data_IF_558603619486
#
_entry.id   IF_558603619486
#
_cell.length_a   1.000
_cell.length_b   1.000
_cell.length_c   1.000
_cell.angle_alpha   90.00
_cell.angle_beta   90.00
_cell.angle_gamma   90.00
#
_symmetry.space_group_name_H-M   'P 1'
#
loop_
_entity.id
_entity.type
_entity.pdbx_description
1 polymer ?
#
# COMPACT_ATOMS: atom_id res chain seq x y z
N UNK A 1 -15.95 -46.08 23.79
CA UNK A 1 -14.88 -45.50 23.48
C UNK A 1 -14.26 -45.31 21.95
N UNK A 2 -15.39 -44.37 21.27
CA UNK A 2 -15.13 -43.96 20.33
C UNK A 2 -15.61 -42.40 19.51
N UNK A 3 -15.86 -41.34 21.16
CA UNK A 3 -16.77 -40.61 20.43
C UNK A 3 -15.40 -39.26 21.02
N UNK A 4 -15.09 -39.89 22.10
CA UNK A 4 -13.84 -38.78 22.76
C UNK A 4 -12.90 -38.08 21.42
N UNK A 5 -12.55 -39.15 20.54
CA UNK A 5 -11.26 -39.31 19.48
C UNK A 5 -11.72 -38.38 18.44
N UNK A 6 -12.64 -38.20 18.01
CA UNK A 6 -13.84 -37.76 16.58
C UNK A 6 -13.56 -36.02 17.21
N UNK A 7 -13.71 -35.40 18.27
CA UNK A 7 -13.88 -34.10 18.99
C UNK A 7 -12.57 -33.76 18.52
N UNK A 8 -11.28 -34.77 19.44
CA UNK A 8 -9.96 -33.84 19.36
C UNK A 8 -9.26 -33.71 17.76
N UNK A 9 -9.69 -34.06 16.81
CA UNK A 9 -9.65 -34.43 15.45
C UNK A 9 -9.78 -33.26 14.88
N UNK A 10 -11.02 -32.73 15.14
CA UNK A 10 -11.58 -31.46 14.73
C UNK A 10 -11.26 -30.30 14.90
N UNK A 11 -10.35 -30.02 16.25
CA UNK A 11 -10.15 -29.12 16.83
C UNK A 11 -8.76 -29.08 16.57
N UNK A 12 -7.82 -29.75 15.70
CA UNK A 12 -6.81 -29.47 14.78
C UNK A 12 -6.84 -28.98 13.90
N UNK A 13 -7.80 -29.50 12.67
CA UNK A 13 -8.06 -28.37 12.27
C UNK A 13 -8.36 -27.14 12.03
N UNK A 14 -8.86 -27.19 12.77
CA UNK A 14 -9.17 -25.60 13.61
C UNK A 14 -8.11 -24.55 13.39
N UNK A 15 -6.52 -25.09 13.85
CA UNK A 15 -5.81 -24.20 14.32
C UNK A 15 -5.19 -24.13 12.80
N UNK A 16 -5.39 -25.11 12.08
CA UNK A 16 -4.21 -24.49 10.61
C UNK A 16 -5.34 -23.52 9.60
N UNK A 17 -6.23 -22.98 9.80
CA UNK A 17 -7.32 -22.23 9.29
C UNK A 17 -6.99 -20.77 9.79
N UNK A 18 -6.69 -20.13 10.99
CA UNK A 18 -6.38 -18.90 11.35
C UNK A 18 -4.96 -18.94 10.56
N UNK A 19 -5.12 -17.74 9.49
CA UNK A 19 -4.07 -17.00 9.07
C UNK A 19 -3.12 -15.98 10.26
N UNK A 20 -2.39 -16.90 10.29
CA UNK A 20 -1.65 -15.39 11.85
C UNK A 20 -0.88 -14.50 11.29
N UNK A 21 -1.27 -13.83 9.73
CA UNK A 21 0.07 -13.17 9.23
C UNK A 21 -1.12 -12.21 8.78
N UNK A 22 -2.46 -12.16 9.05
CA UNK A 22 -2.96 -10.86 8.50
C UNK A 22 -3.66 -9.46 9.46
N UNK A 23 -2.41 -9.37 10.79
CA UNK A 23 -2.49 -8.59 11.47
C UNK A 23 -1.90 -7.49 10.67
N UNK A 24 -2.54 -6.52 10.25
CA UNK A 24 -1.42 -5.20 9.62
C UNK A 24 -0.16 -4.74 10.60
N UNK A 25 1.10 -5.18 9.72
CA UNK A 25 1.94 -4.50 10.69
C UNK A 25 2.28 -3.60 10.77
N UNK A 26 1.86 -2.70 11.72
CA UNK A 26 2.41 -1.05 12.08
C UNK A 26 4.02 -0.88 11.85
N UNK A 27 3.61 0.18 11.89
CA UNK A 27 5.81 0.84 11.10
C UNK A 27 5.76 2.11 12.52
N UNK A 28 7.10 1.73 12.51
CA UNK A 28 7.71 2.55 13.84
C UNK A 28 8.78 4.24 12.90
N UNK A 29 8.43 5.44 13.61
CA UNK A 29 8.76 6.48 13.20
C UNK A 29 7.83 7.57 12.06
N UNK A 30 6.82 7.36 12.10
CA UNK A 30 5.57 7.41 11.67
C UNK A 30 5.02 8.79 13.38
N UNK A 31 4.13 10.23 12.84
CA UNK A 31 3.63 11.08 13.63
C UNK A 31 2.53 10.35 13.90
N UNK A 32 1.45 9.27 13.22
CA UNK A 32 0.47 8.59 13.24
C UNK A 32 0.57 7.04 13.04
N UNK A 33 -0.60 6.04 13.72
CA UNK A 33 -0.11 4.87 13.17
C UNK A 33 -0.33 4.32 11.38
N UNK A 34 0.81 4.08 10.98
CA UNK A 34 0.73 3.76 9.28
C UNK A 34 1.30 2.31 9.56
N UNK A 35 0.22 1.77 8.68
CA UNK A 35 0.75 -0.17 8.91
C UNK A 35 1.22 -0.71 7.33
N UNK A 36 2.31 -1.40 7.27
CA UNK A 36 2.29 -1.83 5.79
C UNK A 36 1.45 -2.53 5.13
N UNK A 37 1.10 -2.88 3.95
CA UNK A 37 0.04 -3.73 3.04
C UNK A 37 0.81 -4.37 2.03
N UNK A 38 0.46 -5.03 1.59
CA UNK A 38 1.18 -6.21 0.19
C UNK A 38 0.02 -5.26 -1.32
N UNK A 39 -1.31 -4.71 -0.55
CA UNK A 39 -1.65 -3.88 -1.68
C UNK A 39 -2.91 -2.64 -1.49
N UNK A 40 -3.23 -1.89 -1.71
CA UNK A 40 -3.73 -0.88 -1.33
C UNK A 40 -5.43 -1.49 -2.28
N UNK A 41 -6.54 -0.94 -1.54
CA UNK A 41 -7.86 -1.32 -2.48
C UNK A 41 -7.80 -1.18 -3.72
N UNK A 42 -8.75 -1.97 -4.50
CA UNK A 42 -8.72 -2.21 -5.49
C UNK A 42 -10.70 -1.48 -5.76
N UNK A 43 -11.38 -1.37 -5.58
CA UNK A 43 -12.85 -0.65 -5.13
C UNK A 43 -12.55 0.18 -4.39
N UNK A 44 -14.25 0.71 -4.34
CA UNK A 44 -14.73 1.81 -2.94
C UNK A 44 -15.36 0.44 -1.61
N UNK A 45 -15.92 -1.05 -2.08
CA UNK A 45 -16.11 -1.51 -0.89
C UNK A 45 -15.16 -2.19 -0.37
N UNK A 46 -13.87 -2.33 -0.81
CA UNK A 46 -12.57 -2.66 0.10
C UNK A 46 -11.69 -1.75 0.70
N UNK A 47 -12.03 -0.27 -0.04
CA UNK A 47 -11.71 0.88 0.63
C UNK A 47 -12.57 1.25 2.16
N UNK A 48 -13.60 0.93 2.08
CA UNK A 48 -14.63 1.10 2.84
C UNK A 48 -14.40 0.09 4.29
N UNK A 49 -13.84 -1.23 3.97
CA UNK A 49 -13.70 -2.38 4.43
C UNK A 49 -12.26 -1.92 4.81
N UNK A 50 -11.66 -1.52 4.36
CA UNK A 50 -10.12 -1.30 5.47
C UNK A 50 -9.86 0.14 5.84
N UNK A 51 -10.53 0.90 5.63
CA UNK A 51 -10.92 2.03 6.40
C UNK A 51 -11.46 1.49 7.48
N UNK A 52 -12.17 0.78 7.72
CA UNK A 52 -13.12 0.27 8.84
C UNK A 52 -12.36 -0.43 9.90
N UNK A 53 -11.37 -1.17 9.17
CA UNK A 53 -10.02 -2.39 10.07
C UNK A 53 -9.27 -1.51 10.95
N UNK A 54 -9.34 0.01 9.98
CA UNK A 54 -8.00 0.73 11.16
C UNK A 54 -9.01 1.79 11.95
N UNK A 55 -10.12 1.76 11.76
CA UNK A 55 -10.34 2.69 12.14
C UNK A 55 -10.28 3.94 12.01
N UNK A 56 -10.26 4.09 10.69
CA UNK A 56 -10.26 5.75 10.04
C UNK A 56 -11.56 6.17 9.90
N UNK A 57 -12.04 7.51 10.41
CA UNK A 57 -13.26 8.14 10.18
C UNK A 57 -13.03 9.49 9.46
N UNK A 58 -14.54 10.08 10.02
CA UNK A 58 -14.65 10.94 8.82
C UNK A 58 -13.97 12.41 8.89
N UNK A 59 -13.16 12.57 9.99
CA UNK A 59 -12.23 13.51 10.22
C UNK A 59 -10.51 13.30 10.20
N UNK A 60 -10.58 12.03 10.33
CA UNK A 60 -9.01 11.18 9.21
C UNK A 60 -9.37 9.99 8.18
N UNK A 61 -9.21 10.18 6.92
CA UNK A 61 -9.74 9.75 6.34
C UNK A 61 -8.72 8.33 5.64
N UNK A 62 -9.03 6.73 5.48
CA UNK A 62 -8.37 6.38 5.20
C UNK A 62 -7.42 6.61 3.69
N UNK A 63 -5.98 6.14 3.66
CA UNK A 63 -5.41 6.70 2.61
C UNK A 63 -4.45 5.33 2.43
N UNK A 64 -4.30 4.93 1.23
CA UNK A 64 -3.05 3.75 0.87
C UNK A 64 -2.46 4.41 0.14
N UNK A 65 -0.82 4.41 -0.03
CA UNK A 65 -0.09 4.85 -1.11
C UNK A 65 1.62 4.09 -0.70
N UNK A 66 2.31 4.55 -1.85
CA UNK A 66 3.76 3.81 -1.68
C UNK A 66 4.36 4.72 -0.58
N UNK A 67 5.90 4.26 0.31
CA UNK A 67 6.38 4.90 0.93
C UNK A 67 7.30 5.68 0.06
N UNK A 68 8.26 6.96 0.79
CA UNK A 68 8.91 8.07 0.15
C UNK A 68 9.81 7.04 -1.35
N UNK A 69 10.52 6.18 -0.57
CA UNK A 69 11.48 5.01 -1.24
C UNK A 69 10.96 4.07 -2.24
N UNK A 70 9.29 3.91 -2.44
CA UNK A 70 9.21 3.02 -3.07
C UNK A 70 9.26 1.94 -3.44
N UNK A 71 9.12 1.67 -2.00
CA UNK A 71 9.29 -0.03 -1.81
C UNK A 71 8.52 -0.75 -0.90
N UNK A 72 7.82 -0.24 -0.61
CA UNK A 72 6.64 -0.55 0.59
C UNK A 72 5.02 0.55 0.03
N UNK A 73 4.14 -0.58 -0.03
CA UNK A 73 2.77 0.33 0.46
C UNK A 73 2.09 0.41 1.65
N UNK A 74 1.46 1.47 2.09
CA UNK A 74 1.10 1.72 3.50
C UNK A 74 -0.11 2.53 3.39
N UNK A 75 -0.96 1.30 4.31
CA UNK A 75 -1.97 2.10 4.93
C UNK A 75 -2.33 2.71 6.19
N UNK A 76 -2.96 4.09 6.34
CA UNK A 76 -3.34 4.82 7.48
C UNK A 76 -4.48 5.69 7.49
N UNK A 77 -4.68 6.61 8.71
CA UNK A 77 -5.71 7.05 8.23
C UNK A 77 -5.07 8.93 8.96
N UNK A 78 -5.13 9.74 7.56
CA UNK A 78 -4.86 10.48 7.51
C UNK A 78 -6.03 12.33 7.85
N UNK A 79 -4.82 13.04 8.92
CA UNK A 79 -5.91 13.72 9.54
C UNK A 79 -6.36 15.13 7.96
N UNK A 80 -5.87 15.20 7.08
CA UNK A 80 -6.63 15.53 5.28
C UNK A 80 -7.44 14.54 5.00
N UNK A 81 -8.76 14.63 5.51
CA UNK A 81 -10.18 13.40 5.30
C UNK A 81 -10.45 13.61 3.96
N UNK A 82 -9.96 14.32 2.79
CA UNK A 82 -10.54 14.37 1.79
C UNK A 82 -8.86 15.19 1.12
N UNK A 83 -8.26 14.51 0.43
CA UNK A 83 -7.42 15.35 -0.38
C UNK A 83 -7.74 15.32 -2.04
N UNK A 84 -7.71 16.79 -2.36
CA UNK A 84 -8.35 16.54 -4.24
C UNK A 84 -6.56 16.41 -4.59
N UNK A 85 -6.38 15.22 -5.16
CA UNK A 85 -5.23 15.61 -6.18
C UNK A 85 -5.46 16.04 -7.78
N UNK A 86 -4.75 16.59 -8.15
CA UNK A 86 -4.61 17.46 -9.74
C UNK A 86 -3.89 16.55 -10.58
N UNK A 87 -4.57 16.37 -11.57
CA UNK A 87 -3.91 15.47 -12.95
C UNK A 87 -2.42 15.77 -13.04
N UNK A 88 -1.67 14.72 -13.59
CA UNK A 88 -0.42 14.53 -13.27
C UNK A 88 0.30 14.37 -12.27
N UNK A 89 -0.39 13.61 -11.42
CA UNK A 89 0.29 13.63 -9.91
C UNK A 89 -0.08 12.58 -9.11
N UNK A 90 1.02 11.39 -8.88
CA UNK A 90 0.78 10.50 -7.97
C UNK A 90 1.18 11.06 -6.28
N UNK A 91 0.65 10.04 -5.08
CA UNK A 91 1.06 10.62 -4.14
C UNK A 91 2.10 9.50 -3.68
N UNK A 92 2.59 10.12 -2.32
CA UNK A 92 3.35 8.86 -1.27
C UNK A 92 3.34 9.82 0.40
N UNK A 93 4.08 8.83 1.37
CA UNK A 93 4.26 9.23 2.08
C UNK A 93 5.62 9.33 2.59
N UNK A 94 5.83 10.86 3.14
CA UNK A 94 7.63 11.39 3.38
C UNK A 94 7.32 10.86 4.76
N UNK A 95 8.29 10.36 5.31
CA UNK A 95 8.49 9.78 6.44
C UNK A 95 8.88 10.73 7.57
N UNK A 96 10.02 11.26 7.21
CA UNK A 96 10.89 12.26 8.37
C UNK A 96 9.38 13.30 9.08
N UNK A 97 8.46 13.70 8.63
CA UNK A 97 7.26 14.50 8.81
C UNK A 97 5.57 13.73 8.31
N UNK A 98 5.55 12.59 8.44
CA UNK A 98 4.72 11.84 7.93
C UNK A 98 4.02 12.31 7.47
N UNK A 99 4.21 13.01 5.94
CA UNK A 99 3.62 14.26 5.22
C UNK A 99 3.02 13.24 3.82
N UNK A 100 1.94 13.65 3.78
CA UNK A 100 1.62 13.15 1.84
C UNK A 100 2.69 14.08 1.07
N UNK A 101 3.57 13.42 -0.16
CA UNK A 101 3.83 14.32 -0.68
C UNK A 101 3.47 14.27 -2.23
N UNK A 102 3.90 14.84 -3.43
CA UNK A 102 3.40 14.80 -5.10
C UNK A 102 4.78 14.14 -5.60
N UNK A 103 4.12 13.38 -6.68
CA UNK A 103 5.24 12.93 -7.65
C UNK A 103 4.71 13.09 -8.50
N UNK A 104 5.10 13.67 -9.55
CA UNK A 104 4.19 13.90 -11.28
C UNK A 104 4.90 12.98 -11.67
N UNK A 105 3.43 12.33 -12.09
CA UNK A 105 3.53 11.16 -12.87
C UNK A 105 3.79 11.40 -14.56
N UNK A 106 3.73 12.43 -15.18
CA UNK A 106 3.23 12.71 -16.47
C UNK A 106 4.12 12.12 -17.33
N UNK A 107 5.38 11.68 -16.97
CA UNK A 107 6.53 10.35 -17.60
C UNK A 107 5.91 9.22 -17.65
N UNK A 108 5.19 9.09 -16.69
CA UNK A 108 4.94 7.57 -16.82
C UNK A 108 4.54 6.80 -18.59
N UNK A 109 4.24 6.22 -18.83
CA UNK A 109 3.93 5.29 -20.26
C UNK A 109 2.31 5.11 -20.48
N UNK A 110 1.32 5.20 -19.51
CA UNK A 110 0.48 4.92 -18.87
C UNK A 110 0.12 5.34 -17.59
N UNK A 111 -1.38 5.64 -17.11
CA UNK A 111 -2.20 5.63 -16.11
C UNK A 111 -1.62 6.05 -15.23
N UNK A 112 -1.28 7.47 -15.65
CA UNK A 112 -1.11 8.56 -14.86
C UNK A 112 -2.26 9.55 -14.48
N UNK A 113 -3.07 9.79 -13.72
CA UNK A 113 -4.22 10.79 -13.61
C UNK A 113 -4.36 11.67 -14.89
N UNK A 114 -5.44 11.86 -15.86
CA UNK A 114 -5.77 12.99 -16.53
C UNK A 114 -6.57 14.03 -15.89
N UNK A 115 -7.39 13.61 -15.05
CA UNK A 115 -8.32 14.69 -14.40
C UNK A 115 -8.21 14.79 -12.82
N UNK A 116 -8.77 15.27 -11.60
CA UNK A 116 -8.45 15.47 -10.89
C UNK A 116 -9.41 14.26 -10.09
N UNK A 117 -8.73 13.86 -8.85
CA UNK A 117 -9.75 13.23 -8.18
C UNK A 117 -9.54 12.71 -6.52
N UNK A 118 -10.10 12.60 -5.53
CA UNK A 118 -9.89 12.14 -4.41
C UNK A 118 -8.90 11.22 -3.49
N UNK A 119 -8.24 11.11 -2.65
CA UNK A 119 -7.01 10.32 -1.96
C UNK A 119 -8.25 9.09 -1.67
N UNK A 120 -9.34 9.09 -1.61
CA UNK A 120 -10.39 7.87 -1.30
C UNK A 120 -10.62 7.12 -2.84
N UNK A 121 -10.55 7.88 -3.77
CA UNK A 121 -10.89 7.16 -5.14
C UNK A 121 -9.13 6.79 -6.18
N UNK A 122 -8.18 6.76 -5.19
CA UNK A 122 -6.50 6.23 -5.79
C UNK A 122 -7.05 4.84 -6.49
N UNK A 123 -7.58 3.88 -5.74
CA UNK A 123 -8.16 2.41 -7.03
C UNK A 123 -8.46 2.84 -8.19
N UNK A 124 -8.96 4.34 -8.66
CA UNK A 124 -9.73 4.34 -10.08
C UNK A 124 -7.98 4.22 -11.31
N UNK A 125 -7.01 4.55 -9.92
CA UNK A 125 -5.55 5.10 -10.90
C UNK A 125 -4.62 3.98 -10.32
N UNK A 126 -4.55 2.81 -10.33
CA UNK A 126 -3.90 1.62 -10.09
C UNK A 126 -2.29 1.81 -10.31
N UNK A 127 -1.94 2.96 -11.28
CA UNK A 127 -0.63 2.65 -11.82
C UNK A 127 0.27 3.78 -10.20
N UNK A 128 -0.87 5.15 -10.01
CA UNK A 128 -0.08 5.45 -8.76
C UNK A 128 0.26 4.77 -7.44
N UNK A 129 0.13 3.36 -7.49
CA UNK A 129 0.26 2.42 -6.30
C UNK A 129 0.77 1.16 -6.70
N UNK A 130 1.12 1.24 -7.80
CA UNK A 130 1.99 0.03 -8.51
C UNK A 130 3.46 0.14 -8.49
N UNK A 131 4.17 -0.23 -7.55
CA UNK A 131 5.55 -0.16 -7.46
C UNK A 131 6.00 -1.59 -7.50
N UNK A 132 7.29 -1.21 -7.84
CA UNK A 132 8.34 -2.16 -7.56
C UNK A 132 9.70 -1.72 -7.98
N UNK A 133 10.60 -2.65 -6.58
CA UNK A 133 12.75 -2.17 -7.02
C UNK A 133 12.82 -0.80 -6.86
N UNK A 134 11.71 0.13 -6.55
CA UNK A 134 12.08 1.55 -5.58
C UNK A 134 11.70 2.63 -6.74
N UNK A 135 10.57 2.15 -7.91
CA UNK A 135 10.01 3.10 -8.73
C UNK A 135 8.69 2.68 -9.26
N UNK A 136 8.39 3.60 -9.63
CA UNK A 136 7.06 3.25 -10.25
C UNK A 136 6.71 2.24 -11.57
N UNK A 137 5.78 1.38 -11.47
CA UNK A 137 5.92 0.13 -12.73
C UNK A 137 6.10 0.90 -14.27
N UNK A 138 4.82 1.75 -14.05
CA UNK A 138 4.66 2.74 -15.17
C UNK A 138 5.66 3.51 -15.53
N UNK A 139 6.59 3.80 -15.44
CA UNK A 139 7.71 4.61 -15.35
C UNK A 139 8.67 3.99 -16.38
N UNK A 140 9.19 4.81 -17.17
CA UNK A 140 10.43 4.38 -18.17
C UNK A 140 11.20 4.00 -17.95
N UNK A 141 12.16 4.49 -16.50
CA UNK A 141 13.26 4.10 -16.14
C UNK A 141 12.91 2.52 -15.63
N UNK A 142 11.81 2.45 -14.80
CA UNK A 142 11.47 1.57 -14.12
C UNK A 142 12.05 -0.29 -14.54
N UNK A 143 11.98 -0.28 -15.55
CA UNK A 143 11.97 -1.83 -16.18
C UNK A 143 13.56 -1.89 -16.52
N UNK A 144 14.39 -0.44 -16.63
CA UNK A 144 15.91 -0.77 -16.64
C UNK A 144 16.31 -1.26 -14.93
N UNK A 145 16.05 -1.06 -14.63
CA UNK A 145 16.30 -1.24 -12.81
C UNK A 145 16.22 -2.86 -13.15
N UNK A 146 15.34 -3.14 -13.62
CA UNK A 146 15.18 -5.09 -13.55
C UNK A 146 16.26 -5.64 -14.41
N UNK A 147 16.08 -5.10 -16.05
CA UNK A 147 17.49 -5.58 -16.49
C UNK A 147 19.06 -5.63 -16.04
N UNK A 148 19.14 -4.33 -15.16
CA UNK A 148 20.16 -4.38 -14.40
C UNK A 148 20.68 -5.42 -13.38
N UNK A 149 19.82 -5.30 -12.33
CA UNK A 149 19.44 -6.45 -11.44
C UNK A 149 19.37 -8.04 -11.88
N UNK A 150 18.77 -7.92 -13.08
CA UNK A 150 19.11 -9.55 -13.89
C UNK A 150 20.28 -9.82 -14.56
N UNK A 151 21.00 -8.96 -14.74
CA UNK A 151 22.21 -8.56 -15.57
C UNK A 151 23.83 -8.53 -14.73
N UNK A 152 23.66 -7.43 -13.77
CA UNK A 152 24.94 -7.82 -13.06
C UNK A 152 25.01 -6.65 -11.58
N UNK A 153 25.67 -8.03 -10.85
CA UNK A 153 26.25 -7.00 -9.78
C UNK A 153 25.65 -6.40 -8.20
N UNK A 154 25.33 -6.65 -7.02
CA UNK A 154 25.32 -5.98 -6.00
C UNK A 154 26.74 -4.79 -6.13
N UNK A 155 26.27 -3.45 -6.23
CA UNK A 155 27.47 -2.64 -5.54
C UNK A 155 28.09 -3.02 -4.20
N UNK A 156 29.09 -2.82 -4.29
CA UNK A 156 29.96 -3.01 -3.13
C UNK A 156 29.56 -2.05 -2.42
N UNK A 157 28.91 -2.15 -0.71
CA UNK A 157 29.71 -0.84 0.05
C UNK A 157 30.70 -0.29 0.16
N UNK A 158 30.96 0.50 -0.55
CA UNK A 158 31.90 1.53 0.44
C UNK A 158 31.71 2.81 1.45
#
# INVERSE_FOLDING_TARGET
MKLQTQLCLLRWLIFLFYCPSCEPRKLEGYEFPVFSTESCPQNHAEWNERSSIINCTQSNGYTCLPNENFTELLEFCYVYPRILITKGICLYLYKRYSRVNSYNCSHFRYGCPDSNYFTSEVYNYPTCISIKYGCFLAEPSCERHNNNISKGNLPGME
#
